data_IF_163319901204
#
_entry.id   IF_163319901204
#
_cell.length_a   1.000
_cell.length_b   1.000
_cell.length_c   1.000
_cell.angle_alpha   90.00
_cell.angle_beta   90.00
_cell.angle_gamma   90.00
#
_symmetry.space_group_name_H-M   'P 1'
#
loop_
_entity.id
_entity.type
_entity.pdbx_description
1 polymer ?
#
# COMPACT_ATOMS: atom_id res chain seq x y z
N UNK A 1 0.06 10.07 5.42
CA UNK A 1 1.21 11.24 6.18
C UNK A 1 2.31 10.29 7.42
N UNK A 2 3.20 10.22 6.59
CA UNK A 2 3.90 9.51 7.89
C UNK A 2 4.72 11.08 8.46
N UNK A 3 3.95 10.77 9.92
CA UNK A 3 4.22 11.61 10.59
C UNK A 3 5.34 11.55 11.52
N UNK A 4 6.39 11.23 11.11
CA UNK A 4 7.80 10.97 12.09
C UNK A 4 7.74 11.34 13.47
N UNK A 5 8.06 10.31 14.31
CA UNK A 5 8.18 10.93 15.71
C UNK A 5 9.37 11.89 15.61
N UNK A 6 9.66 12.95 16.47
CA UNK A 6 10.48 14.22 16.98
C UNK A 6 11.96 13.45 16.61
N UNK A 7 12.01 12.18 17.47
CA UNK A 7 13.06 11.18 18.07
C UNK A 7 13.75 10.80 16.82
N UNK A 8 13.04 10.29 15.53
CA UNK A 8 13.51 9.84 14.38
C UNK A 8 13.95 10.35 13.22
N UNK A 9 13.21 11.94 13.20
CA UNK A 9 13.90 13.01 12.49
C UNK A 9 15.37 13.32 13.12
N UNK A 10 15.31 13.13 14.31
CA UNK A 10 16.51 13.62 14.49
C UNK A 10 18.05 12.53 14.53
N UNK A 11 17.63 11.32 14.67
CA UNK A 11 18.95 10.62 14.49
C UNK A 11 18.61 9.90 12.92
N UNK A 12 18.21 10.43 12.10
CA UNK A 12 18.33 10.90 10.28
C UNK A 12 19.33 12.07 10.21
N UNK A 13 18.61 13.37 10.91
CA UNK A 13 19.48 14.37 10.15
C UNK A 13 20.64 14.11 11.33
N UNK A 14 21.26 13.17 12.39
CA UNK A 14 22.34 13.18 12.77
C UNK A 14 23.27 12.04 11.91
N UNK A 15 22.73 11.19 11.35
CA UNK A 15 24.11 10.30 10.25
C UNK A 15 23.80 11.13 9.03
N UNK A 16 23.03 11.83 8.44
CA UNK A 16 23.33 12.85 7.22
C UNK A 16 24.64 13.82 7.84
N UNK A 17 24.43 14.93 8.70
CA UNK A 17 25.41 14.91 8.62
C UNK A 17 26.57 14.84 9.19
N UNK A 18 26.30 13.88 9.89
CA UNK A 18 27.89 13.01 10.11
C UNK A 18 28.66 12.39 8.62
N UNK A 19 27.67 12.02 7.65
CA UNK A 19 28.35 11.13 6.31
C UNK A 19 28.57 12.47 5.29
N UNK A 20 28.02 13.55 5.61
CA UNK A 20 28.29 15.22 5.16
C UNK A 20 29.62 14.99 5.31
N UNK A 21 30.08 15.64 6.76
CA UNK A 21 31.48 16.00 6.71
C UNK A 21 32.25 14.57 7.17
N UNK A 22 31.94 13.76 7.21
CA UNK A 22 33.04 12.50 6.74
C UNK A 22 33.58 12.62 4.91
N UNK A 23 32.80 12.78 4.60
CA UNK A 23 32.80 13.28 2.47
C UNK A 23 33.34 14.79 2.79
N UNK A 24 32.90 15.70 2.70
CA UNK A 24 34.05 16.57 2.93
C UNK A 24 35.25 16.67 3.49
N UNK A 25 35.44 15.62 4.53
CA UNK A 25 37.18 15.83 4.97
C UNK A 25 37.71 15.19 3.97
N UNK A 26 37.44 13.87 3.69
CA UNK A 26 37.96 12.87 2.86
C UNK A 26 38.37 13.03 1.48
N UNK A 27 37.28 13.91 0.87
CA UNK A 27 37.31 13.88 -0.77
C UNK A 27 37.16 15.57 -0.94
N UNK A 28 37.19 16.89 0.16
CA UNK A 28 37.03 17.57 -0.25
C UNK A 28 35.99 18.26 -0.74
N UNK A 29 34.88 17.46 -1.23
CA UNK A 29 33.79 18.03 -1.61
C UNK A 29 32.63 18.41 -1.19
N UNK A 30 31.87 19.40 -1.08
CA UNK A 30 30.60 19.99 -0.21
C UNK A 30 29.39 18.58 -1.13
N UNK A 31 28.65 17.73 -0.49
CA UNK A 31 27.21 17.33 -0.73
C UNK A 31 26.36 17.39 0.30
N UNK A 32 25.30 17.56 -0.49
CA UNK A 32 24.31 17.80 0.26
C UNK A 32 22.96 16.15 -0.03
N UNK A 33 23.28 15.61 0.97
CA UNK A 33 22.77 14.34 1.07
C UNK A 33 21.11 14.29 1.38
N UNK A 34 20.53 13.78 0.91
CA UNK A 34 18.99 14.09 0.54
C UNK A 34 18.53 12.54 1.39
N UNK A 35 17.94 12.52 2.23
CA UNK A 35 17.05 11.23 2.48
C UNK A 35 16.17 10.44 1.83
N UNK A 36 15.99 9.74 1.21
CA UNK A 36 15.62 8.61 0.16
C UNK A 36 14.97 7.91 1.10
N UNK A 37 13.53 7.71 1.88
CA UNK A 37 12.97 6.44 2.29
C UNK A 37 12.92 5.14 1.16
N UNK A 38 13.67 4.01 1.07
CA UNK A 38 13.12 3.36 0.42
C UNK A 38 12.16 2.44 0.14
N UNK A 39 11.29 2.70 -1.16
CA UNK A 39 9.99 2.08 -1.54
C UNK A 39 10.00 0.41 -1.02
N UNK A 40 11.07 -0.35 -0.71
CA UNK A 40 11.09 -2.09 0.16
C UNK A 40 10.53 -1.63 0.95
N UNK A 41 10.71 -1.27 2.03
CA UNK A 41 9.47 -1.35 3.29
C UNK A 41 8.71 -0.89 3.55
N UNK A 42 7.95 0.10 2.71
CA UNK A 42 6.31 0.24 2.32
C UNK A 42 6.06 -1.12 1.67
N UNK A 43 6.22 -1.37 0.45
CA UNK A 43 6.44 -2.98 -0.12
C UNK A 43 6.37 -3.79 0.39
N UNK A 44 7.21 -3.99 1.44
CA UNK A 44 6.97 -5.31 2.30
C UNK A 44 6.03 -5.18 3.35
N UNK A 45 6.05 -4.04 3.78
CA UNK A 45 4.66 -3.58 4.87
C UNK A 45 3.28 -3.65 3.57
N UNK A 46 3.11 -3.30 2.82
CA UNK A 46 1.56 -3.73 1.81
C UNK A 46 1.72 -5.29 1.21
N UNK A 47 2.93 -5.61 1.22
CA UNK A 47 2.89 -7.76 0.71
C UNK A 47 2.27 -7.90 1.87
N UNK A 48 2.77 -7.64 3.18
CA UNK A 48 2.74 -8.12 4.13
C UNK A 48 0.95 -8.46 4.58
N UNK A 49 0.47 -7.46 4.17
CA UNK A 49 -1.16 -6.70 4.01
C UNK A 49 -1.57 -7.57 3.45
N UNK A 50 -1.07 -7.63 2.19
CA UNK A 50 -1.83 -8.82 1.09
C UNK A 50 -1.67 -9.96 1.32
N UNK A 51 -0.73 -10.62 2.32
CA UNK A 51 -0.58 -12.43 2.49
C UNK A 51 -1.94 -12.21 3.94
N UNK A 52 -1.69 -11.39 5.08
CA UNK A 52 -2.79 -10.93 5.89
C UNK A 52 -4.09 -11.42 5.14
N UNK A 53 -4.83 -10.44 3.76
CA UNK A 53 -5.81 -10.54 3.53
C UNK A 53 -6.33 -11.85 2.78
N UNK A 54 -5.28 -12.88 2.09
CA UNK A 54 -5.09 -13.92 1.62
C UNK A 54 -5.41 -15.07 2.33
N UNK A 55 -5.25 -14.81 3.52
CA UNK A 55 -5.51 -16.09 4.49
C UNK A 55 -6.37 -16.22 4.61
N UNK A 56 -7.40 -14.51 4.52
CA UNK A 56 -8.56 -14.37 5.20
C UNK A 56 -9.75 -15.63 4.28
N UNK A 57 -9.27 -15.88 2.91
CA UNK A 57 -9.95 -16.34 1.91
C UNK A 57 -9.04 -18.07 1.95
N UNK A 58 -8.76 -18.06 2.40
CA UNK A 58 -7.48 -19.57 2.56
C UNK A 58 -6.92 -20.11 1.33
N UNK A 59 -6.02 -18.72 0.58
CA UNK A 59 -5.41 -18.75 -0.65
C UNK A 59 -4.22 -18.06 -0.70
N UNK A 60 -3.29 -18.36 -1.16
CA UNK A 60 -1.81 -17.74 -1.29
C UNK A 60 -1.58 -16.57 -2.50
N UNK A 61 -0.88 -15.36 -2.01
CA UNK A 61 -1.08 -14.38 -2.78
C UNK A 61 -0.75 -14.66 -4.05
N UNK A 62 0.55 -15.65 -4.13
CA UNK A 62 0.87 -15.89 -6.00
C UNK A 62 -0.52 -16.63 -6.54
N UNK A 63 -1.54 -16.86 -5.68
CA UNK A 63 -2.47 -17.58 -6.84
C UNK A 63 -3.63 -16.26 -7.44
N UNK A 64 -3.35 -15.62 -6.20
CA UNK A 64 -4.29 -14.20 -6.57
C UNK A 64 -3.36 -13.34 -7.59
N UNK A 65 -2.53 -13.52 -7.55
CA UNK A 65 -1.52 -12.83 -8.28
C UNK A 65 -1.54 -13.34 -9.72
N UNK A 66 -1.74 -14.73 -10.16
CA UNK A 66 -1.71 -15.31 -10.99
C UNK A 66 -3.13 -14.78 -12.31
N UNK A 67 -2.42 -15.02 -13.50
CA UNK A 67 -3.24 -14.40 -14.44
C UNK A 67 -4.72 -14.19 -15.02
N UNK A 68 -4.79 -15.46 -14.44
CA UNK A 68 -6.33 -16.13 -14.73
C UNK A 68 -7.50 -15.22 -14.60
N UNK A 69 -8.19 -15.50 -15.58
CA UNK A 69 -9.57 -14.86 -15.31
C UNK A 69 -10.34 -15.44 -14.56
N UNK A 70 -10.41 -16.29 -14.02
CA UNK A 70 -11.03 -17.16 -13.28
C UNK A 70 -11.90 -16.40 -11.82
N UNK A 71 -13.32 -16.06 -12.07
CA UNK A 71 -14.46 -15.55 -11.35
C UNK A 71 -13.86 -14.41 -10.44
N UNK A 72 -13.22 -14.83 -9.39
CA UNK A 72 -12.75 -14.70 -8.06
C UNK A 72 -11.46 -13.87 -8.25
N UNK A 73 -10.58 -14.60 -8.87
CA UNK A 73 -9.28 -13.51 -8.86
C UNK A 73 -9.24 -11.88 -8.81
N UNK A 74 -9.71 -11.65 -9.78
CA UNK A 74 -10.28 -10.23 -9.83
C UNK A 74 -10.06 -9.41 -8.91
N UNK A 75 -11.74 -10.18 -8.50
CA UNK A 75 -12.45 -9.21 -7.37
C UNK A 75 -11.37 -9.28 -5.89
N UNK A 76 -10.75 -10.43 -6.43
CA UNK A 76 -9.47 -10.63 -4.94
C UNK A 76 -8.70 -9.19 -5.22
N UNK A 77 -8.30 -8.91 -6.09
CA UNK A 77 -7.02 -8.37 -6.57
C UNK A 77 -7.54 -6.86 -6.51
N UNK A 78 -8.46 -6.69 -6.51
CA UNK A 78 -9.55 -4.97 -6.14
C UNK A 78 -9.71 -4.77 -5.20
N UNK A 79 -9.83 -5.99 -4.03
CA UNK A 79 -9.88 -5.95 -2.59
C UNK A 79 -8.44 -5.23 -2.23
N UNK A 80 -7.46 -6.14 -2.59
CA UNK A 80 -6.15 -5.81 -2.39
C UNK A 80 -5.59 -4.30 -2.42
N UNK A 81 -6.12 -4.04 -3.67
CA UNK A 81 -5.62 -2.44 -4.20
C UNK A 81 -6.50 -1.69 -3.54
N UNK A 82 -7.47 -2.00 -3.13
CA UNK A 82 -8.29 -1.21 -1.92
C UNK A 82 -7.22 -0.60 -0.90
N UNK A 83 -7.48 -2.09 -0.12
CA UNK A 83 -6.59 -2.07 1.00
C UNK A 83 -5.52 -1.11 1.15
N UNK A 84 -4.55 -1.88 0.41
CA UNK A 84 -3.31 -1.14 -0.03
C UNK A 84 -3.35 0.52 -0.17
N UNK A 85 -4.25 0.70 -1.42
CA UNK A 85 -3.64 2.22 -1.17
C UNK A 85 -5.06 3.15 0.03
N UNK A 86 -5.20 2.66 0.60
CA UNK A 86 -6.10 3.23 1.53
C UNK A 86 -5.18 2.92 2.91
N UNK A 87 -4.59 1.96 2.93
CA UNK A 87 -3.38 2.30 4.08
C UNK A 87 -2.24 2.61 3.72
N UNK A 88 -1.77 2.36 2.62
CA UNK A 88 -0.64 3.25 2.07
C UNK A 88 -0.46 4.11 1.10
N UNK A 89 -1.63 5.26 1.43
CA UNK A 89 -1.49 6.76 0.59
C UNK A 89 -0.47 6.67 -0.89
N UNK A 90 0.80 7.11 -0.39
CA UNK A 90 1.83 7.15 -0.79
C UNK A 90 2.53 5.91 -1.74
N UNK A 91 2.26 4.92 -1.44
CA UNK A 91 2.11 3.82 -2.76
C UNK A 91 2.06 3.84 -3.82
N UNK A 92 3.04 3.56 -4.76
CA UNK A 92 2.54 3.52 -6.41
C UNK A 92 1.75 2.57 -6.74
N UNK A 93 0.84 3.47 -7.85
CA UNK A 93 -0.32 1.97 -8.54
C UNK A 93 0.72 0.99 -9.35
N UNK A 94 1.82 1.22 -9.31
CA UNK A 94 3.22 0.41 -10.38
C UNK A 94 3.07 -0.75 -9.24
N UNK A 95 3.20 0.10 -8.22
CA UNK A 95 3.79 -1.08 -6.84
C UNK A 95 3.22 -2.31 -6.51
N UNK A 96 1.80 -1.63 -6.46
CA UNK A 96 0.55 -2.33 -6.19
C UNK A 96 0.11 -3.16 -7.46
N UNK A 97 0.44 -3.21 -8.89
CA UNK A 97 0.47 -4.06 -9.94
C UNK A 97 0.95 -4.89 -9.94
N UNK A 98 2.18 -4.99 -9.80
CA UNK A 98 3.78 -6.16 -9.10
C UNK A 98 3.36 -6.67 -8.21
N UNK A 99 2.95 -6.48 -7.66
CA UNK A 99 2.59 -7.24 -6.30
C UNK A 99 1.33 -8.09 -6.46
N UNK A 100 0.90 -7.94 -7.26
CA UNK A 100 -0.81 -8.87 -7.42
C UNK A 100 -0.58 -9.48 -9.28
N UNK A 101 0.81 -9.31 -9.84
CA UNK A 101 0.75 -9.75 -11.04
C UNK A 101 0.21 -8.83 -12.46
N UNK A 102 -0.48 -7.65 -11.76
CA UNK A 102 -0.99 -7.10 -13.13
C UNK A 102 0.17 -6.08 -13.65
N UNK A 103 -0.42 -5.83 -14.93
CA UNK A 103 0.23 -5.57 -15.83
C UNK A 103 0.52 -4.17 -16.32
N UNK A 104 -0.31 -2.71 -15.65
CA UNK A 104 -0.69 -1.53 -15.90
C UNK A 104 -1.64 -0.80 -14.54
N UNK A 105 -0.53 -0.18 -14.12
CA UNK A 105 -1.08 0.85 -12.95
C UNK A 105 -2.13 1.39 -13.56
N UNK A 106 -2.73 1.56 -14.56
CA UNK A 106 -4.07 2.20 -15.33
C UNK A 106 -5.18 1.39 -14.75
N UNK A 107 -5.01 -0.20 -14.97
CA UNK A 107 -6.00 -1.38 -14.43
C UNK A 107 -5.75 -1.73 -12.76
N UNK A 108 -4.42 -0.83 -12.10
CA UNK A 108 -4.95 -0.89 -10.66
C UNK A 108 -5.98 0.23 -10.18
N UNK A 109 -5.83 1.55 -11.16
CA UNK A 109 -6.90 2.26 -10.84
C UNK A 109 -8.14 2.18 -11.47
N UNK A 110 -8.59 1.35 -12.33
CA UNK A 110 -10.05 1.52 -12.87
C UNK A 110 -10.56 0.32 -11.93
N UNK A 111 -9.59 -0.99 -11.31
CA UNK A 111 -10.01 -1.88 -10.55
C UNK A 111 -10.48 -1.45 -9.29
N UNK A 112 -9.75 -0.26 -8.68
CA UNK A 112 -10.28 0.67 -7.21
C UNK A 112 -11.62 1.07 -7.46
N UNK A 113 -11.71 2.00 -8.33
CA UNK A 113 -12.89 2.86 -8.37
C UNK A 113 -14.26 1.59 -8.58
N UNK A 114 -13.63 0.84 -9.44
CA UNK A 114 -14.76 -0.42 -9.37
C UNK A 114 -15.16 -1.40 -8.47
N UNK A 115 -14.02 -1.26 -7.60
CA UNK A 115 -14.21 -2.01 -6.16
C UNK A 115 -15.29 -1.52 -5.02
N UNK A 116 -14.84 -0.39 -5.43
CA UNK A 116 -15.75 1.09 -4.56
C UNK A 116 -17.15 0.82 -5.26
N UNK A 117 -17.60 0.92 -6.44
CA UNK A 117 -18.55 1.30 -7.26
C UNK A 117 -19.69 -0.27 -6.81
N UNK A 118 -18.88 -0.97 -6.51
CA UNK A 118 -19.50 -2.46 -6.54
C UNK A 118 -20.04 -2.62 -4.75
N UNK A 119 -18.88 -2.43 -4.19
CA UNK A 119 -19.38 -2.38 -2.69
C UNK A 119 -20.64 -1.46 -2.44
N UNK A 120 -20.22 -0.11 -2.89
CA UNK A 120 -21.97 1.14 -3.34
C UNK A 120 -22.55 0.21 -3.77
N UNK A 121 -23.00 -0.57 -4.61
CA UNK A 121 -24.06 -1.42 -5.41
C UNK A 121 -24.75 -2.70 -4.33
N UNK A 122 -23.92 -2.84 -3.40
CA UNK A 122 -23.88 -4.28 -2.84
C UNK A 122 -24.16 -5.44 -3.81
N UNK A 123 -22.95 -5.64 -4.58
CA UNK A 123 -22.61 -6.47 -5.48
C UNK A 123 -22.59 -7.72 -4.85
N UNK A 124 -23.53 -8.97 -4.79
CA UNK A 124 -23.33 -10.42 -4.20
C UNK A 124 -22.09 -10.59 -4.51
N UNK A 125 -21.48 -11.16 -5.15
CA UNK A 125 -20.43 -11.75 -5.57
C UNK A 125 -19.22 -11.29 -4.94
N UNK A 126 -18.93 -9.72 -5.01
CA UNK A 126 -18.30 -9.15 -4.57
C UNK A 126 -18.25 -9.27 -2.58
N UNK A 127 -19.85 -8.61 -2.28
CA UNK A 127 -19.82 -9.05 -0.40
C UNK A 127 -19.03 -10.17 -0.42
N UNK A 128 -19.13 -11.25 -1.15
CA UNK A 128 -18.76 -12.92 -0.84
C UNK A 128 -17.17 -12.92 -1.04
N UNK A 129 -16.24 -12.13 -0.63
CA UNK A 129 -14.84 -11.77 -1.14
C UNK A 129 -14.91 -10.70 -0.02
N UNK A 130 -15.80 -9.57 -0.49
CA UNK A 130 -15.71 -8.21 0.99
C UNK A 130 -15.29 -9.00 2.31
N UNK A 131 -16.62 -9.52 2.54
CA UNK A 131 -16.66 -9.70 3.91
C UNK A 131 -15.58 -10.25 4.83
N UNK A 132 -14.86 -11.14 4.29
CA UNK A 132 -13.94 -11.58 5.28
C UNK A 132 -12.71 -10.91 5.56
N UNK A 133 -12.56 -9.84 4.53
CA UNK A 133 -11.40 -9.10 4.72
C UNK A 133 -12.29 -7.33 4.89
N UNK A 134 -13.77 -7.38 5.81
CA UNK A 134 -13.81 -5.55 5.91
C UNK A 134 -13.13 -4.93 6.99
N UNK A 135 -12.67 -5.64 7.83
CA UNK A 135 -11.44 -5.21 8.93
C UNK A 135 -10.67 -4.19 8.58
N UNK A 136 -10.06 -4.66 7.47
CA UNK A 136 -9.14 -3.98 6.66
C UNK A 136 -9.42 -2.84 6.23
N UNK A 137 -10.45 -2.38 5.74
CA UNK A 137 -11.06 -1.78 4.60
C UNK A 137 -11.81 -0.82 5.53
N UNK A 138 -12.37 -0.75 6.90
CA UNK A 138 -13.37 -0.40 8.14
C UNK A 138 -12.63 0.47 8.80
N UNK A 139 -11.16 0.70 9.21
CA UNK A 139 -10.27 1.90 9.96
C UNK A 139 -10.97 3.35 9.89
N UNK A 140 -11.67 3.46 8.74
CA UNK A 140 -12.01 5.41 8.59
C UNK A 140 -13.19 6.09 8.40
N UNK A 141 -14.12 4.48 8.76
CA UNK A 141 -16.07 4.89 8.72
C UNK A 141 -16.29 6.12 9.68
N UNK A 142 -15.17 5.85 11.24
CA UNK A 142 -15.24 6.90 12.05
C UNK A 142 -14.92 8.30 11.87
N UNK A 143 -13.59 8.60 10.97
CA UNK A 143 -13.25 9.95 10.73
C UNK A 143 -14.30 10.99 10.14
N UNK A 144 -15.01 10.17 9.15
CA UNK A 144 -16.19 11.08 8.17
C UNK A 144 -17.37 11.29 8.79
N UNK A 145 -18.01 10.66 9.90
CA UNK A 145 -18.96 10.76 10.93
C UNK A 145 -18.87 11.64 11.60
N UNK A 146 -17.57 12.32 12.21
CA UNK A 146 -16.88 13.29 13.21
C UNK A 146 -17.18 14.85 13.16
N UNK A 147 -16.61 15.06 11.49
CA UNK A 147 -16.70 15.97 10.97
C UNK A 147 -17.41 16.70 10.37
N UNK A 148 -19.28 16.08 10.31
CA UNK A 148 -20.01 16.61 10.29
C UNK A 148 -21.22 17.04 11.00
N UNK A 149 -20.74 16.82 12.30
CA UNK A 149 -21.50 17.49 13.80
C UNK A 149 -20.66 18.30 14.34
#
# INVERSE_FOLDING_TARGET
MNILTRKELSIVSHVITRAQSEIQQQAGIDVVLVPRYSNKRVEDDVRQLFESMCECWNVQLSWVSDKSRANDRPIMRKLLWMAGKKRFPQISYCVLANLTGATDHAGVIKGIRSGYDWLRVQDDKFLKYYGPVRSYLMELEEEQVLSAH
#
